data_IF_048242383295
#
_entry.id   IF_048242383295
#
_cell.length_a   1.000
_cell.length_b   1.000
_cell.length_c   1.000
_cell.angle_alpha   90.00
_cell.angle_beta   90.00
_cell.angle_gamma   90.00
#
_symmetry.space_group_name_H-M   'P 1'
#
loop_
_entity.id
_entity.type
_entity.pdbx_description
1 polymer ?
#
# COMPACT_ATOMS: atom_id res chain seq x y z
N UNK A 1 12.14 17.01 -5.73
CA UNK A 1 11.81 15.61 -6.94
C UNK A 1 12.83 14.32 -6.45
N UNK A 2 11.78 13.19 -6.88
CA UNK A 2 12.64 12.03 -7.00
C UNK A 2 12.33 11.36 -7.93
N UNK A 3 13.38 10.70 -8.48
CA UNK A 3 13.16 9.92 -10.15
C UNK A 3 12.85 8.68 -9.75
N UNK A 4 12.51 7.87 -10.67
CA UNK A 4 11.91 5.87 -10.95
C UNK A 4 13.14 5.73 -11.01
N UNK A 5 13.51 4.73 -10.11
CA UNK A 5 14.36 3.61 -9.92
C UNK A 5 14.41 2.81 -11.10
N UNK A 6 15.43 2.29 -11.63
CA UNK A 6 15.62 1.05 -12.82
C UNK A 6 14.97 0.21 -12.80
N UNK A 7 14.07 -0.62 -11.98
CA UNK A 7 13.61 -1.33 -11.86
C UNK A 7 11.93 -0.84 -12.32
N UNK A 8 12.11 0.42 -11.69
CA UNK A 8 10.71 1.24 -12.32
C UNK A 8 10.32 1.50 -13.38
N UNK A 9 11.58 1.71 -14.18
CA UNK A 9 11.46 2.29 -15.44
C UNK A 9 11.86 1.00 -16.53
N UNK A 10 12.61 0.07 -16.25
CA UNK A 10 12.91 -1.41 -16.74
C UNK A 10 12.97 -2.63 -15.67
N UNK A 11 11.34 -2.32 -15.37
CA UNK A 11 11.13 -4.13 -14.79
C UNK A 11 11.44 -5.34 -15.81
N UNK A 12 11.42 -5.99 -15.33
CA UNK A 12 12.04 -7.09 -16.01
C UNK A 12 10.40 -7.76 -16.68
N UNK A 13 10.79 -8.49 -18.16
CA UNK A 13 9.34 -9.11 -18.64
C UNK A 13 8.67 -10.49 -17.93
N UNK A 14 7.98 -10.39 -17.92
CA UNK A 14 6.80 -11.54 -17.19
C UNK A 14 6.63 -12.25 -18.04
N UNK A 15 6.14 -13.26 -17.77
CA UNK A 15 5.73 -14.60 -18.59
C UNK A 15 4.55 -15.19 -17.72
N UNK A 16 3.53 -15.14 -18.86
CA UNK A 16 2.05 -15.41 -18.44
C UNK A 16 1.86 -16.74 -19.30
N UNK A 17 1.59 -17.52 -18.68
CA UNK A 17 1.99 -19.06 -19.36
C UNK A 17 0.38 -19.31 -19.36
N UNK A 18 -0.43 -19.66 -20.35
CA UNK A 18 -1.52 -20.08 -20.56
C UNK A 18 -1.81 -21.42 -20.95
N UNK A 19 -2.59 -22.62 -20.37
CA UNK A 19 -2.85 -23.83 -20.71
C UNK A 19 -3.74 -23.95 -22.08
N UNK A 20 -3.31 -24.30 -22.92
CA UNK A 20 -4.23 -24.29 -24.01
C UNK A 20 -4.65 -25.70 -24.16
N UNK A 21 -4.26 -26.83 -23.46
CA UNK A 21 -4.64 -28.44 -23.49
C UNK A 21 -3.77 -28.47 -22.21
N UNK A 22 -4.93 -29.36 -21.44
CA UNK A 22 -4.76 -30.67 -20.24
C UNK A 22 -5.36 -31.99 -20.31
N UNK A 23 -4.45 -32.90 -21.41
CA UNK A 23 -5.21 -33.98 -21.21
C UNK A 23 -4.23 -34.88 -20.56
N UNK A 24 -5.58 -35.82 -19.64
CA UNK A 24 -5.02 -36.78 -19.07
C UNK A 24 -5.56 -38.05 -19.19
N UNK A 25 -4.15 -38.99 -19.14
CA UNK A 25 -4.63 -40.47 -19.19
C UNK A 25 -3.93 -41.33 -18.16
N UNK A 26 -4.69 -42.81 -17.75
CA UNK A 26 -3.92 -43.38 -16.62
C UNK A 26 -2.89 -44.00 -17.35
N UNK A 27 -2.35 -43.99 -18.27
CA UNK A 27 -0.99 -44.59 -18.67
C UNK A 27 -0.24 -42.87 -18.90
N UNK A 28 0.94 -42.87 -18.48
CA UNK A 28 1.83 -41.51 -18.07
C UNK A 28 1.81 -40.91 -19.78
N UNK A 29 2.74 -41.99 -20.59
CA UNK A 29 3.27 -41.90 -21.62
C UNK A 29 2.10 -41.01 -22.54
N UNK A 30 0.68 -41.62 -22.46
CA UNK A 30 0.04 -40.52 -23.22
C UNK A 30 -0.43 -39.58 -22.74
N UNK A 31 -0.24 -38.54 -21.54
CA UNK A 31 -0.48 -37.64 -21.08
C UNK A 31 0.54 -36.44 -21.81
N UNK A 32 -0.80 -35.15 -22.14
CA UNK A 32 0.05 -33.75 -22.96
C UNK A 32 -0.88 -32.79 -21.74
N UNK A 33 0.32 -31.69 -21.96
CA UNK A 33 -0.53 -29.89 -21.32
C UNK A 33 0.37 -29.61 -22.51
N UNK A 34 -0.41 -28.90 -23.50
CA UNK A 34 0.45 -27.71 -23.93
C UNK A 34 -0.04 -26.51 -23.65
N UNK A 35 0.90 -25.46 -23.57
CA UNK A 35 1.02 -24.42 -22.69
C UNK A 35 1.63 -23.15 -23.89
N UNK A 36 0.84 -22.31 -24.22
CA UNK A 36 1.61 -20.67 -24.63
C UNK A 36 1.80 -20.08 -23.98
N UNK A 37 2.93 -19.02 -23.92
CA UNK A 37 3.53 -18.32 -23.19
C UNK A 37 3.45 -16.98 -23.50
N UNK A 38 3.20 -15.45 -23.07
CA UNK A 38 3.10 -14.19 -23.50
C UNK A 38 4.39 -14.05 -22.96
N UNK A 39 4.71 -13.21 -23.44
CA UNK A 39 5.64 -12.41 -22.83
C UNK A 39 5.40 -10.90 -22.92
N UNK A 40 5.49 -10.29 -21.46
CA UNK A 40 4.64 -9.29 -21.22
C UNK A 40 5.66 -7.84 -20.48
N UNK A 41 5.89 -7.05 -21.89
CA UNK A 41 6.31 -5.90 -21.26
C UNK A 41 5.34 -5.15 -20.20
N UNK A 42 6.26 -5.00 -18.87
CA UNK A 42 5.39 -4.33 -18.23
C UNK A 42 6.26 -2.90 -17.90
N UNK A 43 6.97 -2.45 -19.01
CA UNK A 43 7.52 -1.01 -18.92
C UNK A 43 6.25 0.32 -19.00
N UNK A 44 5.93 0.85 -18.01
CA UNK A 44 5.84 2.10 -18.01
C UNK A 44 6.47 3.57 -18.62
N UNK A 45 6.03 3.98 -20.16
CA UNK A 45 7.16 5.14 -21.13
C UNK A 45 6.42 6.18 -20.36
N UNK A 46 5.23 6.66 -19.79
CA UNK A 46 4.67 7.64 -19.28
C UNK A 46 5.01 7.89 -17.78
N UNK A 47 6.07 7.17 -17.04
CA UNK A 47 6.11 7.96 -15.38
C UNK A 47 7.02 8.04 -15.24
N UNK A 48 6.92 9.50 -15.15
CA UNK A 48 7.08 10.80 -14.24
C UNK A 48 7.88 10.92 -12.91
N UNK A 49 9.05 12.13 -12.68
CA UNK A 49 9.72 12.08 -11.48
C UNK A 49 8.46 11.68 -10.36
N UNK A 50 8.53 11.54 -9.02
CA UNK A 50 7.64 11.97 -8.08
C UNK A 50 7.35 13.53 -7.82
N UNK A 51 7.29 14.27 -7.73
CA UNK A 51 7.00 15.27 -6.93
C UNK A 51 6.42 15.48 -5.13
N UNK A 52 6.99 16.08 -4.48
CA UNK A 52 6.96 16.16 -3.52
C UNK A 52 7.48 17.96 -3.14
N UNK A 53 6.28 18.93 -2.58
CA UNK A 53 6.40 20.05 -2.36
C UNK A 53 6.19 20.12 -0.22
N UNK A 54 6.97 20.99 0.19
CA UNK A 54 6.92 21.00 1.36
C UNK A 54 7.18 22.22 1.80
N UNK A 55 6.36 23.02 2.97
CA UNK A 55 6.21 24.23 3.26
C UNK A 55 6.60 23.83 4.83
N UNK A 56 7.70 24.74 5.60
CA UNK A 56 7.71 24.62 6.50
C UNK A 56 7.89 26.13 7.60
N UNK A 57 6.78 26.09 8.83
CA UNK A 57 7.12 27.81 9.19
C UNK A 57 7.53 27.60 10.44
N UNK A 58 8.60 28.15 10.81
CA UNK A 58 8.84 27.38 12.68
C UNK A 58 9.44 29.12 13.46
N UNK A 59 9.49 29.20 14.48
CA UNK A 59 9.85 30.11 15.33
C UNK A 59 10.62 29.56 16.47
N UNK A 60 11.83 30.26 16.43
CA UNK A 60 12.29 29.72 17.86
C UNK A 60 12.70 31.09 19.13
N UNK A 61 12.31 30.58 20.19
CA UNK A 61 11.82 31.87 21.37
C UNK A 61 12.71 31.75 22.34
N UNK A 62 13.71 32.58 22.75
CA UNK A 62 14.84 32.75 23.52
C UNK A 62 14.37 33.73 24.92
N UNK A 63 13.43 33.40 25.74
CA UNK A 63 13.12 34.03 27.08
C UNK A 63 13.35 34.09 28.25
N UNK A 64 14.93 34.34 28.80
CA UNK A 64 15.01 34.13 30.00
C UNK A 64 16.41 33.30 30.39
N UNK A 65 16.51 32.61 28.81
CA UNK A 65 17.55 31.51 29.03
C UNK A 65 16.52 30.39 29.06
N UNK A 66 15.49 30.64 28.21
CA UNK A 66 14.63 29.07 28.29
C UNK A 66 14.64 29.39 27.07
N UNK A 67 14.18 28.36 26.31
CA UNK A 67 14.40 27.78 24.68
C UNK A 67 12.95 27.28 24.59
N UNK A 68 12.02 27.87 23.45
CA UNK A 68 11.51 27.69 22.94
C UNK A 68 11.30 26.92 21.50
N UNK A 69 10.83 26.03 20.65
CA UNK A 69 11.16 26.19 18.78
C UNK A 69 9.56 25.46 18.73
N UNK A 70 9.20 25.95 17.94
CA UNK A 70 7.61 25.68 17.28
C UNK A 70 7.60 25.46 15.91
N UNK A 71 7.68 24.30 15.54
CA UNK A 71 7.38 24.49 13.94
C UNK A 71 6.57 23.58 13.59
N UNK A 72 5.42 24.68 12.11
CA UNK A 72 4.50 24.11 11.46
C UNK A 72 4.88 23.54 10.05
N UNK A 73 4.44 22.10 10.03
CA UNK A 73 4.98 22.00 7.85
C UNK A 73 3.51 21.27 7.61
N UNK A 74 3.78 21.43 6.54
CA UNK A 74 3.07 20.75 5.53
C UNK A 74 3.72 20.29 4.02
N UNK A 75 3.20 19.04 4.21
CA UNK A 75 3.98 17.81 2.73
C UNK A 75 2.95 17.29 1.78
N UNK A 76 3.10 18.08 0.62
CA UNK A 76 2.34 17.25 -0.47
C UNK A 76 2.84 16.85 -1.22
N UNK A 77 3.05 15.24 -1.89
CA UNK A 77 3.32 14.33 -3.09
C UNK A 77 2.21 13.81 -3.35
N UNK A 78 2.07 14.46 -5.04
CA UNK A 78 1.03 14.03 -5.33
C UNK A 78 1.05 13.41 -6.54
N UNK A 79 2.56 12.58 -7.10
CA UNK A 79 2.76 11.88 -8.00
C UNK A 79 3.97 10.67 -7.88
N UNK A 80 3.60 10.19 -6.85
CA UNK A 80 4.78 9.33 -5.80
C UNK A 80 4.57 7.49 -6.68
N UNK A 81 5.46 7.08 -6.39
CA UNK A 81 5.38 6.00 -7.60
C UNK A 81 4.28 4.67 -7.01
N UNK A 82 3.58 3.92 -7.51
CA UNK A 82 2.32 2.86 -6.53
C UNK A 82 2.44 1.72 -7.96
N UNK A 83 2.55 0.83 -7.52
CA UNK A 83 2.34 -0.71 -8.47
C UNK A 83 0.71 -0.73 -8.70
N UNK A 84 0.40 -0.73 -10.07
CA UNK A 84 -0.85 -0.71 -9.99
C UNK A 84 -1.58 -1.82 -11.03
N UNK A 85 -2.50 -2.66 -10.76
CA UNK A 85 -3.34 -3.79 -11.29
C UNK A 85 -3.81 -3.13 -12.83
N UNK A 86 -3.43 -3.63 -14.40
CA UNK A 86 -3.86 -3.39 -15.70
C UNK A 86 -4.13 -5.07 -15.76
N UNK A 87 -5.68 -4.75 -16.66
CA UNK A 87 -6.17 -5.89 -17.32
C UNK A 87 -5.77 -5.97 -18.70
N UNK A 88 -5.43 -6.54 -19.18
CA UNK A 88 -5.84 -6.77 -20.59
C UNK A 88 -5.59 -8.57 -21.47
N UNK A 89 -6.74 -8.07 -22.66
CA UNK A 89 -7.58 -9.14 -22.83
C UNK A 89 -6.04 -9.83 -23.90
N UNK A 90 -6.39 -11.73 -23.74
CA UNK A 90 -5.38 -12.40 -24.49
C UNK A 90 -6.10 -13.18 -25.52
N UNK A 91 -5.40 -13.38 -26.34
CA UNK A 91 -6.23 -14.46 -27.41
C UNK A 91 -5.54 -16.03 -27.32
N UNK A 92 -6.07 -17.08 -27.03
CA UNK A 92 -5.10 -18.41 -26.95
C UNK A 92 -6.27 -19.19 -27.71
N UNK A 93 -5.80 -20.55 -28.21
CA UNK A 93 -6.69 -21.58 -28.35
C UNK A 93 -6.79 -22.44 -27.61
N UNK A 94 -7.90 -22.78 -27.31
CA UNK A 94 -8.55 -24.08 -26.43
C UNK A 94 -8.62 -24.82 -27.01
N UNK A 95 -8.12 -25.95 -27.24
CA UNK A 95 -7.83 -27.29 -27.36
C UNK A 95 -9.54 -28.36 -26.92
N UNK A 96 -9.96 -28.86 -27.66
CA UNK A 96 -11.20 -29.89 -27.68
C UNK A 96 -10.00 -31.13 -27.49
N UNK A 97 -10.59 -32.31 -26.33
CA UNK A 97 -10.25 -33.61 -26.37
C UNK A 97 -11.37 -34.37 -26.22
N UNK A 98 -12.58 -34.12 -26.19
CA UNK A 98 -13.71 -34.63 -26.08
C UNK A 98 -13.83 -36.00 -27.38
N UNK A 99 -13.21 -35.52 -28.60
CA UNK A 99 -12.96 -36.78 -29.73
C UNK A 99 -12.33 -37.94 -28.96
N UNK A 100 -11.79 -37.79 -28.18
CA UNK A 100 -10.31 -38.85 -27.99
C UNK A 100 -10.89 -40.01 -27.44
N UNK A 101 -11.00 -41.00 -28.04
CA UNK A 101 -11.22 -42.50 -27.03
C UNK A 101 -9.86 -42.92 -26.09
N UNK A 102 -9.83 -42.30 -25.11
CA UNK A 102 -8.91 -43.00 -24.23
C UNK A 102 -8.66 -44.42 -24.27
N UNK A 103 -9.78 -45.53 -24.94
CA UNK A 103 -8.95 -47.08 -25.12
C UNK A 103 -8.15 -47.34 -25.87
N UNK A 104 -8.55 -46.31 -26.95
CA UNK A 104 -7.98 -46.08 -28.69
C UNK A 104 -6.59 -45.62 -28.70
N UNK A 105 -6.31 -44.71 -28.29
CA UNK A 105 -4.85 -44.25 -28.61
C UNK A 105 -3.68 -44.99 -28.18
N UNK A 106 -2.77 -45.19 -29.03
CA UNK A 106 -1.42 -45.47 -29.18
C UNK A 106 -0.43 -44.68 -28.82
N UNK A 107 -0.37 -43.36 -28.72
CA UNK A 107 0.63 -42.52 -28.50
C UNK A 107 0.06 -40.99 -27.52
N UNK A 108 0.58 -40.62 -27.70
CA UNK A 108 0.61 -38.86 -27.14
C UNK A 108 -0.13 -38.16 -28.15
N UNK A 109 -1.50 -37.21 -27.65
CA UNK A 109 -2.46 -36.90 -29.16
C UNK A 109 -1.51 -35.74 -29.37
N UNK A 110 -1.49 -35.79 -30.84
CA UNK A 110 -1.03 -34.63 -32.10
C UNK A 110 -2.08 -33.21 -31.78
N UNK A 111 -1.57 -32.59 -30.72
CA UNK A 111 -2.03 -30.72 -30.38
C UNK A 111 -2.67 -30.44 -31.67
N UNK A 112 -1.62 -31.12 -33.07
CA UNK A 112 -1.71 -29.94 -34.13
C UNK A 112 -2.96 -30.43 -35.12
N UNK A 113 -3.62 -31.86 -34.84
CA UNK A 113 -4.61 -32.15 -35.28
C UNK A 113 -5.88 -31.79 -34.17
N UNK A 114 -5.88 -31.71 -33.30
CA UNK A 114 -7.13 -31.56 -32.32
C UNK A 114 -7.93 -30.22 -32.93
N UNK A 115 -9.44 -30.33 -32.91
CA UNK A 115 -9.72 -29.36 -33.09
C UNK A 115 -9.62 -28.51 -31.93
N UNK A 116 -10.25 -27.04 -31.97
CA UNK A 116 -9.90 -25.92 -31.05
C UNK A 116 -11.04 -24.85 -31.39
N UNK A 117 -11.28 -23.84 -30.09
CA UNK A 117 -11.91 -22.63 -30.14
C UNK A 117 -10.98 -21.51 -29.81
N UNK A 118 -11.16 -20.46 -30.54
CA UNK A 118 -10.75 -19.09 -29.92
C UNK A 118 -10.86 -18.74 -28.55
N UNK A 119 -10.15 -18.18 -27.48
CA UNK A 119 -10.54 -18.09 -26.15
C UNK A 119 -10.57 -16.61 -26.10
N UNK A 120 -10.86 -15.46 -25.79
CA UNK A 120 -10.41 -14.58 -25.08
C UNK A 120 -10.74 -14.33 -23.65
N UNK A 121 -9.61 -14.13 -23.02
CA UNK A 121 -9.81 -13.83 -21.12
C UNK A 121 -8.98 -12.75 -20.90
N UNK A 122 -9.32 -11.47 -19.73
CA UNK A 122 -8.47 -10.84 -19.51
C UNK A 122 -7.67 -11.65 -18.16
N UNK A 123 -6.19 -11.15 -18.74
CA UNK A 123 -5.36 -11.20 -17.79
C UNK A 123 -5.00 -9.85 -16.76
N UNK A 124 -4.72 -10.07 -15.37
CA UNK A 124 -4.16 -9.06 -14.80
C UNK A 124 -2.92 -8.96 -14.89
N UNK A 125 -2.05 -8.03 -14.72
CA UNK A 125 -0.35 -7.68 -14.88
C UNK A 125 -0.43 -5.91 -13.92
N UNK A 126 0.47 -5.80 -13.27
CA UNK A 126 1.50 -5.00 -12.55
C UNK A 126 2.39 -4.03 -12.89
N UNK A 127 1.74 -2.81 -13.16
CA UNK A 127 2.34 -1.73 -13.52
C UNK A 127 2.91 -0.81 -12.79
N UNK A 128 4.09 -0.29 -12.91
CA UNK A 128 4.24 0.78 -12.37
C UNK A 128 3.73 2.68 -12.91
N UNK A 129 3.09 3.45 -11.98
CA UNK A 129 2.17 4.44 -12.31
C UNK A 129 2.75 5.78 -11.28
N UNK A 130 2.33 6.78 -11.63
CA UNK A 130 2.86 7.61 -10.51
C UNK A 130 1.51 7.88 -9.72
N UNK A 131 0.84 7.17 -8.95
CA UNK A 131 -0.79 6.84 -8.24
C UNK A 131 -0.20 7.51 -7.12
N UNK A 132 0.61 6.91 -6.21
CA UNK A 132 0.63 7.69 -4.98
C UNK A 132 0.27 9.08 -4.82
N UNK A 133 -0.10 9.17 -3.65
CA UNK A 133 -0.12 10.77 -3.19
C UNK A 133 0.23 10.42 -1.46
N UNK A 134 0.30 11.46 -0.90
CA UNK A 134 0.68 11.88 0.47
C UNK A 134 0.28 13.46 0.83
N UNK A 135 -0.57 13.10 1.76
CA UNK A 135 -0.51 14.57 2.17
C UNK A 135 -0.21 14.59 3.63
N UNK A 136 0.44 15.11 4.44
CA UNK A 136 0.81 15.07 5.50
C UNK A 136 1.00 16.60 6.22
N UNK A 137 0.97 16.88 7.67
CA UNK A 137 0.86 18.48 8.43
C UNK A 137 1.24 18.03 10.04
N UNK A 138 1.32 18.66 10.32
CA UNK A 138 2.23 18.86 11.54
C UNK A 138 3.09 19.93 12.69
N UNK A 139 2.82 19.86 13.58
CA UNK A 139 3.19 20.70 14.36
C UNK A 139 4.09 20.15 15.38
N UNK A 140 5.58 20.88 15.48
CA UNK A 140 6.41 20.05 16.25
C UNK A 140 7.03 21.10 16.91
N UNK A 141 7.47 20.51 18.25
CA UNK A 141 7.71 21.80 19.52
C UNK A 141 8.96 21.22 20.60
N UNK A 142 9.65 21.88 20.57
CA UNK A 142 10.67 21.43 21.95
C UNK A 142 10.61 23.06 22.66
N UNK A 143 11.03 22.18 23.85
CA UNK A 143 11.18 23.41 25.27
C UNK A 143 11.72 22.97 25.89
N UNK A 144 12.74 23.75 26.29
CA UNK A 144 14.39 23.93 27.15
C UNK A 144 14.25 24.38 28.01
N UNK A 145 14.12 24.39 29.56
CA UNK A 145 14.70 25.51 30.63
C UNK A 145 16.22 25.13 30.97
N UNK A 146 16.25 26.96 31.06
CA UNK A 146 18.31 26.89 31.80
C UNK A 146 17.68 25.93 32.88
N UNK A 147 18.86 25.28 33.53
CA UNK A 147 19.03 24.92 34.90
C UNK A 147 18.67 25.60 35.83
N UNK A 148 16.98 25.31 36.37
CA UNK A 148 16.77 25.62 37.92
C UNK A 148 17.59 25.96 38.99
N UNK A 149 18.55 26.59 39.35
CA UNK A 149 19.50 26.55 40.28
C UNK A 149 19.02 25.60 41.76
N UNK A 150 17.66 25.84 42.36
CA UNK A 150 17.11 25.51 43.55
C UNK A 150 17.47 23.96 43.01
N UNK A 151 16.81 23.71 42.16
CA UNK A 151 16.68 22.49 41.88
C UNK A 151 17.56 21.31 41.25
N UNK A 152 18.07 21.93 41.32
CA UNK A 152 19.73 21.48 40.60
C UNK A 152 19.04 20.93 38.83
N UNK A 153 17.26 21.01 38.28
CA UNK A 153 17.07 20.33 37.63
C UNK A 153 17.20 21.31 36.32
N UNK A 154 16.96 20.63 34.75
CA UNK A 154 16.76 21.30 33.47
C UNK A 154 15.64 20.30 32.81
N UNK A 155 14.15 21.10 32.62
CA UNK A 155 13.14 20.13 32.31
C UNK A 155 13.57 20.52 30.49
N UNK A 156 13.48 19.20 29.68
CA UNK A 156 12.83 19.30 28.36
C UNK A 156 12.00 18.41 27.89
N UNK A 157 11.32 19.38 26.79
CA UNK A 157 10.35 18.78 26.67
C UNK A 157 9.71 18.95 25.20
N UNK A 158 9.79 17.70 24.29
CA UNK A 158 9.49 18.01 23.32
C UNK A 158 8.29 16.38 22.60
N UNK A 159 7.77 17.18 21.74
CA UNK A 159 6.86 16.56 21.09
C UNK A 159 6.13 16.64 19.47
N UNK A 160 5.50 15.96 19.54
CA UNK A 160 4.54 16.01 17.66
C UNK A 160 3.31 16.14 17.60
N UNK A 161 2.42 16.20 16.76
CA UNK A 161 1.14 16.33 16.55
C UNK A 161 1.46 16.13 14.65
N UNK A 162 0.57 15.03 14.39
CA UNK A 162 1.00 14.87 12.75
C UNK A 162 -0.33 14.37 12.39
N UNK A 163 -0.52 14.69 11.11
CA UNK A 163 -1.88 13.58 10.00
C UNK A 163 -1.26 13.84 9.12
N UNK A 164 -1.26 12.12 8.35
CA UNK A 164 -0.82 11.87 7.43
C UNK A 164 -2.12 10.56 6.87
N UNK A 165 -2.16 11.95 5.43
CA UNK A 165 -3.04 10.85 4.69
C UNK A 165 -2.60 10.62 3.46
N UNK A 166 -2.93 9.29 2.93
CA UNK A 166 -2.48 8.38 2.01
C UNK A 166 -3.78 8.55 1.20
N UNK A 167 -3.18 8.31 -0.16
CA UNK A 167 -4.44 8.30 -1.16
C UNK A 167 -3.98 7.71 -2.35
N UNK A 168 -4.74 7.08 -3.03
CA UNK A 168 -4.33 6.77 -4.42
C UNK A 168 -5.17 7.49 -5.38
N UNK A 169 -4.28 7.85 -6.56
CA UNK A 169 -4.87 9.00 -7.91
C UNK A 169 -5.23 7.74 -8.72
N UNK A 170 -5.01 6.73 -9.28
CA UNK A 170 -5.15 6.22 -9.99
C UNK A 170 -6.76 5.21 -10.35
N UNK A 171 -7.16 4.73 -11.14
CA UNK A 171 -8.16 3.61 -11.30
C UNK A 171 -7.86 2.54 -10.78
N UNK A 172 -8.87 1.86 -9.71
CA UNK A 172 -8.49 0.58 -9.07
C UNK A 172 -9.32 -0.36 -9.77
N UNK A 173 -8.64 -1.60 -10.49
CA UNK A 173 -9.10 -2.75 -11.21
C UNK A 173 -9.49 -3.81 -10.18
N UNK A 174 -10.78 -4.58 -9.84
CA UNK A 174 -11.11 -5.44 -9.40
C UNK A 174 -12.00 -6.29 -10.02
N UNK A 175 -11.15 -7.71 -10.49
CA UNK A 175 -12.22 -8.98 -10.88
C UNK A 175 -12.41 -9.99 -9.87
N UNK A 176 -13.64 -10.24 -9.91
CA UNK A 176 -14.11 -11.38 -9.13
C UNK A 176 -13.49 -12.54 -8.96
N UNK A 177 -13.89 -13.27 -8.02
CA UNK A 177 -13.33 -14.45 -7.64
C UNK A 177 -14.25 -15.73 -8.02
N UNK A 178 -15.62 -14.84 -8.51
CA UNK A 178 -16.92 -15.76 -8.73
C UNK A 178 -16.75 -16.92 -10.04
N UNK A 179 -17.13 -17.81 -10.07
CA UNK A 179 -16.87 -18.95 -11.23
C UNK A 179 -18.87 -19.05 -11.01
N UNK A 180 -19.10 -18.92 -12.65
CA UNK A 180 -20.40 -19.28 -13.24
C UNK A 180 -19.93 -20.13 -14.20
N UNK A 181 -20.92 -21.71 -14.08
CA UNK A 181 -20.90 -22.19 -15.42
C UNK A 181 -19.58 -22.82 -15.49
N UNK A 182 -18.17 -23.64 -14.13
CA UNK A 182 -17.30 -23.78 -14.12
C UNK A 182 -15.89 -22.45 -14.87
N UNK A 183 -16.43 -21.55 -14.97
CA UNK A 183 -15.68 -20.44 -15.80
C UNK A 183 -15.85 -19.17 -14.35
N UNK A 184 -13.97 -18.81 -14.00
CA UNK A 184 -14.40 -17.41 -13.79
C UNK A 184 -15.00 -16.13 -14.27
N UNK A 185 -15.53 -15.47 -14.26
CA UNK A 185 -16.03 -13.99 -14.56
C UNK A 185 -15.07 -13.60 -15.22
N UNK A 186 -14.79 -13.46 -16.55
CA UNK A 186 -14.26 -12.37 -16.95
C UNK A 186 -14.42 -10.96 -17.01
N UNK A 187 -15.23 -9.99 -16.10
CA UNK A 187 -15.57 -8.52 -16.58
C UNK A 187 -14.43 -8.14 -14.89
N UNK A 188 -13.97 -7.20 -15.55
CA UNK A 188 -13.45 -6.24 -14.28
C UNK A 188 -13.98 -5.10 -14.29
N UNK A 189 -14.41 -4.67 -12.50
CA UNK A 189 -14.60 -3.48 -12.17
C UNK A 189 -13.42 -2.56 -12.33
N UNK A 190 -14.10 -1.55 -12.46
CA UNK A 190 -13.23 0.01 -12.60
C UNK A 190 -13.43 1.21 -11.03
N UNK A 191 -12.83 1.08 -10.91
CA UNK A 191 -13.11 1.97 -8.87
C UNK A 191 -12.29 3.30 -9.17
N UNK A 192 -12.52 4.36 -8.77
CA UNK A 192 -12.13 5.79 -8.99
C UNK A 192 -11.65 6.02 -7.58
N UNK A 193 -11.78 5.23 -6.35
CA UNK A 193 -11.48 5.13 -5.41
C UNK A 193 -9.79 5.69 -4.91
N UNK A 194 -10.23 6.51 -3.62
CA UNK A 194 -9.05 7.22 -2.99
C UNK A 194 -8.24 6.21 -2.38
N UNK A 195 -8.68 4.72 -2.34
CA UNK A 195 -7.86 3.75 -1.24
C UNK A 195 -6.94 4.10 -0.75
N UNK A 196 -7.42 4.47 0.26
CA UNK A 196 -5.89 4.85 1.34
C UNK A 196 -6.10 5.32 3.10
N UNK A 197 -5.84 5.33 3.62
CA UNK A 197 -5.42 5.43 5.10
C UNK A 197 -5.09 6.76 5.93
N UNK A 198 -6.10 7.64 6.54
CA UNK A 198 -5.51 8.41 6.94
C UNK A 198 -5.28 7.79 8.73
N UNK A 199 -3.87 8.19 8.67
CA UNK A 199 -2.96 8.11 10.10
C UNK A 199 -3.30 9.64 10.74
N UNK A 200 -3.13 9.61 12.10
CA UNK A 200 -2.94 10.65 13.09
C UNK A 200 -2.50 10.40 14.52
N UNK A 201 -1.27 10.83 15.27
CA UNK A 201 -0.66 10.69 16.14
C UNK A 201 -0.22 12.16 16.94
N UNK A 202 -0.27 12.13 18.03
CA UNK A 202 0.31 13.05 18.97
C UNK A 202 0.94 12.50 20.36
N UNK A 203 1.94 12.83 20.70
CA UNK A 203 3.16 12.40 21.38
C UNK A 203 3.83 13.59 22.11
N UNK A 204 4.21 13.88 23.42
CA UNK A 204 5.33 14.56 24.08
C UNK A 204 6.27 13.28 24.69
N UNK A 205 7.73 13.91 24.73
CA UNK A 205 8.53 13.44 25.79
C UNK A 205 8.90 14.74 26.88
N UNK A 206 8.96 14.00 27.91
CA UNK A 206 9.78 15.00 29.33
C UNK A 206 10.37 14.65 29.84
N UNK A 207 11.86 15.40 29.84
CA UNK A 207 12.85 14.66 30.10
C UNK A 207 13.46 15.83 31.42
N UNK A 208 13.66 15.25 32.77
CA UNK A 208 13.91 15.73 33.63
C UNK A 208 15.30 15.45 33.98
N UNK A 209 15.92 16.64 33.78
CA UNK A 209 17.80 16.04 34.21
C UNK A 209 18.42 16.44 35.49
N UNK A 210 18.61 15.81 36.39
CA UNK A 210 18.83 16.71 37.69
C UNK A 210 20.62 16.36 38.08
N UNK A 211 21.33 17.20 38.40
CA UNK A 211 22.65 16.87 38.48
C UNK A 211 23.06 17.29 39.93
N UNK A 212 23.53 17.32 40.87
CA UNK A 212 23.89 17.08 42.42
C UNK A 212 25.05 17.22 42.78
N UNK A 213 26.13 18.24 42.36
CA UNK A 213 27.54 18.34 42.11
C UNK A 213 27.95 17.91 43.60
N UNK A 214 27.56 18.24 44.95
CA UNK A 214 27.68 18.16 45.91
C UNK A 214 27.44 16.65 46.34
N UNK A 215 26.89 15.85 46.07
CA UNK A 215 26.63 14.06 45.85
C UNK A 215 27.08 13.93 45.17
N UNK A 216 27.90 14.25 43.88
CA UNK A 216 28.35 13.44 42.44
C UNK A 216 27.56 12.38 41.96
N UNK A 217 26.05 12.83 41.76
CA UNK A 217 24.90 12.81 41.55
C UNK A 217 24.28 12.78 40.37
N UNK A 218 23.33 12.00 39.47
CA UNK A 218 22.83 12.63 38.33
C UNK A 218 21.92 11.79 37.90
N UNK A 219 20.58 12.41 38.10
CA UNK A 219 19.12 11.54 37.70
C UNK A 219 18.49 11.79 35.73
N UNK A 220 18.16 11.53 35.67
CA UNK A 220 17.66 11.69 34.22
C UNK A 220 16.24 10.83 34.65
N UNK A 221 15.21 11.59 34.72
CA UNK A 221 13.68 11.01 34.04
C UNK A 221 13.14 11.39 33.32
N UNK A 222 12.84 10.39 32.39
CA UNK A 222 11.76 10.40 30.95
C UNK A 222 10.11 9.80 31.32
N UNK A 223 10.00 10.95 30.64
CA UNK A 223 8.11 10.20 30.62
C UNK A 223 7.80 10.30 28.85
N UNK A 224 7.74 9.26 28.69
CA UNK A 224 7.39 9.23 26.94
C UNK A 224 5.83 9.38 26.81
N UNK A 225 4.85 10.21 26.44
CA UNK A 225 3.42 9.96 26.08
C UNK A 225 2.99 10.07 24.82
N UNK A 226 2.16 9.08 24.76
CA UNK A 226 1.52 8.95 23.83
C UNK A 226 0.08 9.55 24.22
N UNK A 227 -0.11 10.55 23.14
CA UNK A 227 -1.68 11.47 23.57
C UNK A 227 -2.73 10.46 23.28
N UNK A 228 -2.02 9.80 22.27
CA UNK A 228 -3.41 9.17 21.30
C UNK A 228 -2.49 9.04 19.53
N UNK A 229 -2.71 7.44 19.40
CA UNK A 229 -3.11 7.17 17.34
C UNK A 229 -4.04 6.93 16.98
N UNK A 230 -3.76 6.94 15.70
CA UNK A 230 -5.37 7.16 15.03
C UNK A 230 -4.88 6.40 13.80
N UNK A 231 -5.98 5.47 13.33
CA UNK A 231 -6.11 4.84 11.64
C UNK A 231 -7.58 5.02 11.22
N UNK A 232 -7.69 5.05 10.17
CA UNK A 232 -8.82 5.20 9.54
C UNK A 232 -9.12 5.10 8.01
N UNK A 233 -9.28 3.95 7.36
CA UNK A 233 -9.17 3.71 6.44
C UNK A 233 -10.14 4.75 5.36
N UNK A 234 -10.18 5.28 4.57
CA UNK A 234 -10.91 6.19 3.30
C UNK A 234 -11.87 5.46 2.73
N UNK A 235 -12.92 6.02 2.79
CA UNK A 235 -14.06 5.23 2.09
C UNK A 235 -14.30 4.50 0.48
N UNK A 236 -13.96 3.58 0.17
CA UNK A 236 -14.13 2.89 -1.22
C UNK A 236 -15.74 3.12 -1.92
N UNK A 237 -15.88 2.69 -2.55
CA UNK A 237 -17.27 2.55 -3.75
C UNK A 237 -17.66 1.35 -3.78
N UNK A 238 -18.86 0.72 -3.40
CA UNK A 238 -19.20 -0.06 -3.37
C UNK A 238 -19.85 -0.59 -5.39
N UNK A 239 -19.75 0.45 -6.13
CA UNK A 239 -20.34 0.22 -7.66
C UNK A 239 -19.05 0.59 -8.40
N UNK A 240 -18.42 0.00 -9.59
CA UNK A 240 -17.35 0.63 -10.06
C UNK A 240 -18.11 1.68 -10.97
N UNK A 241 -17.18 2.94 -11.51
CA UNK A 241 -17.64 3.85 -12.58
C UNK A 241 -17.49 3.23 -13.72
N UNK A 242 -16.62 2.48 -13.87
CA UNK A 242 -16.25 1.90 -15.52
C UNK A 242 -16.11 0.02 -15.66
N UNK A 243 -16.21 -0.72 -16.14
CA UNK A 243 -16.26 -2.36 -16.10
C UNK A 243 -14.90 -2.86 -17.74
N UNK A 244 -14.37 -3.44 -17.62
CA UNK A 244 -13.64 -4.02 -18.95
C UNK A 244 -14.65 -5.27 -18.88
N UNK A 245 -15.59 -5.05 -20.24
CA UNK A 245 -15.47 -6.62 -20.74
C UNK A 245 -14.65 -7.69 -21.04
N UNK A 246 -14.80 -8.95 -21.42
CA UNK A 246 -14.01 -10.10 -21.83
C UNK A 246 -12.85 -9.67 -23.36
N UNK A 247 -13.43 -8.94 -24.03
CA UNK A 247 -12.90 -8.20 -25.26
C UNK A 247 -11.55 -7.28 -24.92
N UNK A 248 -11.82 -6.56 -23.92
CA UNK A 248 -10.72 -5.55 -23.59
C UNK A 248 -11.72 -4.03 -23.60
N UNK A 249 -12.93 -4.31 -23.99
CA UNK A 249 -14.02 -2.83 -24.37
C UNK A 249 -13.96 -2.63 -22.48
N UNK A 250 -13.75 -1.30 -22.59
CA UNK A 250 -14.04 -0.59 -21.92
C UNK A 250 -15.53 0.08 -21.63
N UNK A 251 -16.68 -0.36 -20.42
CA UNK A 251 -18.15 0.25 -20.73
C UNK A 251 -18.19 1.46 -18.99
N UNK A 252 -18.96 2.37 -19.62
CA UNK A 252 -19.79 3.16 -18.26
C UNK A 252 -20.49 2.46 -17.49
N UNK A 253 -20.25 2.60 -16.14
CA UNK A 253 -21.30 1.89 -15.68
C UNK A 253 -22.87 2.16 -15.46
N UNK A 254 -24.01 1.39 -15.50
CA UNK A 254 -24.46 1.49 -15.13
C UNK A 254 -25.73 1.08 -13.86
N UNK A 255 -26.58 1.31 -13.29
CA UNK A 255 -27.15 0.82 -11.98
C UNK A 255 -27.95 -0.77 -12.16
N UNK A 256 -28.59 -0.70 -13.32
CA UNK A 256 -29.28 -1.71 -13.73
C UNK A 256 -28.77 -3.07 -13.65
N UNK A 257 -27.25 -3.08 -13.63
CA UNK A 257 -26.23 -3.84 -14.00
C UNK A 257 -26.08 -4.53 -12.76
N UNK A 258 -26.27 -4.00 -11.63
CA UNK A 258 -26.09 -4.24 -10.57
C UNK A 258 -27.36 -5.43 -10.25
N UNK A 259 -28.23 -5.92 -11.33
CA UNK A 259 -29.19 -7.12 -11.44
C UNK A 259 -28.64 -8.22 -12.36
N UNK A 260 -27.99 -7.52 -13.08
CA UNK A 260 -27.17 -8.66 -14.19
C UNK A 260 -26.48 -9.74 -13.50
N UNK A 261 -26.90 -10.87 -14.42
CA UNK A 261 -26.41 -12.40 -14.03
C UNK A 261 -24.82 -12.07 -13.85
N UNK A 262 -23.68 -11.41 -14.43
CA UNK A 262 -22.18 -11.37 -14.89
C UNK A 262 -21.97 -10.37 -13.44
N UNK A 263 -22.53 -8.89 -14.14
CA UNK A 263 -21.93 -8.01 -13.62
C UNK A 263 -22.33 -7.56 -12.06
N UNK A 264 -23.42 -8.03 -11.78
CA UNK A 264 -23.61 -7.79 -10.46
C UNK A 264 -22.46 -8.47 -9.10
N UNK A 265 -21.82 -9.63 -9.91
CA UNK A 265 -20.44 -9.50 -8.86
C UNK A 265 -19.30 -8.56 -9.11
N UNK A 266 -19.25 -7.55 -9.60
CA UNK A 266 -18.86 -6.43 -9.77
C UNK A 266 -19.13 -5.50 -8.56
N UNK A 267 -20.13 -5.77 -7.72
CA UNK A 267 -20.58 -4.71 -7.13
C UNK A 267 -19.97 -4.77 -5.85
N UNK A 268 -18.97 -4.56 -5.20
CA UNK A 268 -18.22 -4.72 -3.71
C UNK A 268 -19.15 -4.62 -2.36
N UNK A 269 -19.01 -5.05 -1.50
CA UNK A 269 -19.80 -5.02 -0.60
C UNK A 269 -18.99 -4.84 0.67
N UNK A 270 -18.91 -3.29 0.89
CA UNK A 270 -17.65 -2.72 2.10
C UNK A 270 -19.35 -2.50 3.09
N UNK A 271 -18.60 -2.71 4.37
CA UNK A 271 -19.29 -2.14 5.19
C UNK A 271 -18.88 -0.85 5.93
N UNK A 272 -19.59 -0.14 6.65
CA UNK A 272 -19.33 1.08 7.44
C UNK A 272 -18.53 0.66 8.46
N UNK A 273 -18.32 -0.30 8.86
CA UNK A 273 -17.38 -0.76 9.97
C UNK A 273 -15.56 -1.32 9.46
N UNK A 274 -15.63 -0.69 8.38
CA UNK A 274 -14.31 -0.77 8.14
C UNK A 274 -13.65 0.57 7.77
N UNK A 275 -14.27 1.56 7.76
CA UNK A 275 -14.43 3.29 7.70
C UNK A 275 -13.84 3.50 9.33
N UNK A 276 -14.32 2.96 10.00
CA UNK A 276 -14.06 3.15 11.42
C UNK A 276 -13.17 3.82 12.53
N UNK A 277 -12.78 4.98 12.56
CA UNK A 277 -11.65 5.15 13.23
C UNK A 277 -11.05 4.81 14.31
N UNK A 278 -10.07 4.05 13.99
CA UNK A 278 -9.63 3.32 15.21
C UNK A 278 -8.67 3.85 16.08
N UNK A 279 -8.83 3.91 17.50
CA UNK A 279 -7.79 4.83 17.98
C UNK A 279 -7.30 4.17 19.21
N UNK A 280 -5.92 4.41 19.30
CA UNK A 280 -4.84 4.06 20.67
C UNK A 280 -5.06 4.96 21.62
N UNK A 281 -5.62 4.75 22.83
CA UNK A 281 -5.43 6.17 23.73
C UNK A 281 -4.66 6.42 24.55
N UNK A 282 -4.12 7.08 25.60
CA UNK A 282 -3.14 7.49 25.93
C UNK A 282 -2.71 6.33 26.63
N UNK A 283 -0.66 6.33 26.36
CA UNK A 283 -0.23 5.27 26.93
C UNK A 283 1.02 5.99 27.29
N UNK A 284 1.43 5.55 28.67
CA UNK A 284 3.09 6.26 28.65
C UNK A 284 4.26 5.53 29.47
N UNK A 285 5.53 5.50 28.86
CA UNK A 285 6.37 5.41 29.19
C UNK A 285 7.52 5.54 30.09
N UNK A 286 7.40 5.32 31.37
CA UNK A 286 8.68 6.20 31.92
C UNK A 286 10.28 5.56 32.69
N UNK A 287 10.87 5.99 32.35
CA UNK A 287 12.53 5.56 32.43
C UNK A 287 13.36 6.36 33.51
N UNK A 288 13.77 5.83 34.40
CA UNK A 288 14.69 6.42 35.41
C UNK A 288 16.49 6.14 35.38
N UNK A 289 17.33 6.84 34.55
CA UNK A 289 18.65 6.61 34.83
C UNK A 289 19.19 7.45 35.94
N UNK A 290 20.34 6.64 36.63
CA UNK A 290 20.66 7.26 37.98
C UNK A 290 22.33 7.26 38.24
N UNK A 291 22.91 8.16 38.02
CA UNK A 291 24.29 8.22 37.16
C UNK A 291 25.40 8.62 38.48
N UNK A 292 26.32 7.68 39.19
CA UNK A 292 27.34 8.55 40.52
C UNK A 292 28.55 8.38 39.84
N UNK A 293 29.41 10.04 40.03
CA UNK A 293 30.74 9.94 39.86
C UNK A 293 31.17 9.59 40.85
N UNK A 294 32.60 8.05 40.03
CA UNK A 294 33.31 8.08 41.54
C UNK A 294 34.71 8.24 41.55
N UNK A 295 35.75 8.02 42.00
CA UNK A 295 37.09 8.59 41.96
C UNK A 295 37.20 10.00 41.26
N UNK A 296 37.17 10.68 41.43
CA UNK A 296 37.12 12.17 41.30
C UNK A 296 37.82 12.40 39.25
N UNK A 297 36.39 11.61 38.62
CA UNK A 297 37.16 11.76 37.39
C UNK A 297 38.77 11.16 36.71
N UNK A 298 39.29 10.40 37.50
CA UNK A 298 40.08 9.53 37.35
C UNK A 298 39.93 8.03 36.66
N UNK A 299 40.53 8.07 35.57
CA UNK A 299 40.55 7.02 34.79
C UNK A 299 40.46 7.09 33.50
#
# INVERSE_FOLDING_TARGET
TKNPTMEYLYPDPRYLDIVQLSYYHPNNDYRVINVRTFVIDATNKALKPARNLKWEFGTDINIAGNNLSVTYFKENMTSGFRSNTVYRPYTFKQYDTSGIDPNSITAVPDVATLPYTMVQELFGRSEYTNGSQTLKRGIEYTFATRRIPSLHTRLTVNGAWFRTIYRNSQVVAYRPSAVIDNKQIQYVGLYRDNDGVKNEMANTNFTFDTDIPKLRLGFSLSAQCLWFSSTQRLPLSNEPDQYISPDGTIHDWQKEYANDTYLRFLVRNHSAVEYKKYIVPFSMNLNLKVTKKLLNDRL
#
